data_IF_732222436805
#
_entry.id   IF_732222436805
#
_cell.length_a   1.000
_cell.length_b   1.000
_cell.length_c   1.000
_cell.angle_alpha   90.00
_cell.angle_beta   90.00
_cell.angle_gamma   90.00
#
_symmetry.space_group_name_H-M   'P 1'
#
loop_
_entity.id
_entity.type
_entity.pdbx_description
1 polymer ?
#
# COMPACT_ATOMS: atom_id res chain seq x y z
N UNK A 1 -9.24 18.64 9.27
CA UNK A 1 -8.18 17.21 9.48
C UNK A 1 -8.92 16.14 9.63
N UNK A 2 -9.27 15.28 9.31
CA UNK A 2 -10.23 13.87 9.33
C UNK A 2 -9.47 13.00 10.23
N UNK A 3 -8.83 13.24 11.19
CA UNK A 3 -7.15 11.73 11.61
C UNK A 3 -8.31 10.62 11.25
N UNK A 4 -7.57 9.77 11.02
CA UNK A 4 -8.05 8.02 11.33
C UNK A 4 -8.14 8.54 13.25
N UNK A 5 -8.99 7.77 13.63
CA UNK A 5 -8.88 8.12 14.71
C UNK A 5 -7.90 7.33 15.66
N UNK A 6 -7.14 8.17 16.33
CA UNK A 6 -5.75 7.59 16.90
C UNK A 6 -5.83 6.27 18.02
N UNK A 7 -7.14 5.98 18.40
CA UNK A 7 -7.36 4.84 19.14
C UNK A 7 -7.75 3.71 18.06
N UNK A 8 -7.66 3.64 17.00
CA UNK A 8 -7.89 2.33 16.31
C UNK A 8 -6.70 1.67 16.22
N UNK A 9 -5.72 2.31 15.96
CA UNK A 9 -4.10 1.96 16.15
C UNK A 9 -4.10 1.31 17.08
N UNK A 10 -4.21 1.95 18.49
CA UNK A 10 -3.83 0.67 19.78
C UNK A 10 -5.04 -0.17 19.54
N UNK A 11 -5.82 -0.38 19.24
CA UNK A 11 -6.85 -1.67 19.43
C UNK A 11 -6.55 -2.42 18.79
N UNK A 12 -6.13 -2.26 17.50
CA UNK A 12 -5.36 -2.73 16.18
C UNK A 12 -4.17 -3.82 17.10
N UNK A 13 -3.21 -2.85 17.46
CA UNK A 13 -1.74 -3.43 18.23
C UNK A 13 -2.74 -4.66 19.12
N UNK A 14 -3.35 -3.65 20.35
CA UNK A 14 -4.32 -4.77 21.32
C UNK A 14 -4.72 -5.94 20.93
N UNK A 15 -5.34 -5.90 19.63
CA UNK A 15 -5.88 -7.39 18.91
C UNK A 15 -4.54 -8.24 18.15
N UNK A 16 -3.40 -7.40 17.60
CA UNK A 16 -2.34 -8.40 17.28
C UNK A 16 -1.72 -8.85 18.49
N UNK A 17 -1.51 -8.89 19.86
CA UNK A 17 -1.20 -9.12 20.56
C UNK A 17 -1.84 -10.42 21.34
N UNK A 18 -3.28 -10.22 21.35
CA UNK A 18 -4.27 -10.95 22.09
C UNK A 18 -5.16 -11.83 20.95
N UNK A 19 -5.00 -11.34 19.74
CA UNK A 19 -5.42 -12.21 19.11
C UNK A 19 -5.64 -13.68 19.18
N UNK A 20 -6.43 -14.41 17.99
CA UNK A 20 -5.87 -15.89 18.35
C UNK A 20 -4.52 -16.66 17.77
N UNK A 21 -4.09 -17.26 18.03
CA UNK A 21 -2.91 -18.06 17.87
C UNK A 21 -3.13 -18.33 16.54
N UNK A 22 -1.98 -18.32 15.61
CA UNK A 22 -2.28 -19.02 14.41
C UNK A 22 -0.07 -19.14 13.74
N UNK A 23 0.02 -20.40 13.61
CA UNK A 23 1.02 -20.16 12.99
C UNK A 23 1.57 -20.01 11.41
N UNK A 24 2.45 -20.21 11.02
CA UNK A 24 2.33 -19.11 9.59
C UNK A 24 2.20 -19.90 8.76
N UNK A 25 2.95 -21.23 8.83
CA UNK A 25 2.62 -22.61 7.54
C UNK A 25 1.54 -22.73 7.99
N UNK A 26 0.53 -22.30 8.62
CA UNK A 26 -1.23 -22.73 8.71
C UNK A 26 -2.07 -22.25 8.05
N UNK A 27 -1.78 -20.53 8.53
CA UNK A 27 -2.51 -19.17 7.57
C UNK A 27 -2.53 -19.37 6.40
N UNK A 28 -2.02 -19.37 5.37
CA UNK A 28 -1.83 -19.34 4.10
C UNK A 28 -2.50 -20.56 3.51
N UNK A 29 -2.55 -22.14 3.67
CA UNK A 29 -2.58 -22.80 3.19
C UNK A 29 -3.88 -23.54 4.19
N UNK A 30 -4.30 -23.40 5.44
CA UNK A 30 -5.17 -24.53 6.02
C UNK A 30 -6.43 -23.36 6.12
N UNK A 31 -6.46 -21.70 5.97
CA UNK A 31 -7.12 -20.40 6.38
C UNK A 31 -7.46 -19.72 5.14
N UNK A 32 -6.30 -18.84 4.58
CA UNK A 32 -6.68 -17.99 3.53
C UNK A 32 -7.04 -18.93 2.45
N UNK A 33 -6.49 -19.85 1.70
CA UNK A 33 -6.49 -20.40 0.24
C UNK A 33 -7.59 -20.92 0.18
N UNK A 34 -8.40 -21.86 1.09
CA UNK A 34 -9.42 -22.73 1.35
C UNK A 34 -10.17 -21.44 0.93
N UNK A 35 -10.45 -20.71 1.87
CA UNK A 35 -11.65 -19.42 2.20
C UNK A 35 -11.49 -18.77 0.81
N UNK A 36 -10.47 -18.36 0.09
CA UNK A 36 -10.70 -17.70 -1.01
C UNK A 36 -11.17 -18.53 -1.76
N UNK A 37 -10.54 -20.13 -2.29
CA UNK A 37 -11.24 -20.56 -3.48
C UNK A 37 -12.79 -20.45 -3.16
N UNK A 38 -13.44 -21.16 -1.86
CA UNK A 38 -14.75 -20.88 -1.50
C UNK A 38 -15.26 -19.56 -2.18
N UNK A 39 -14.94 -18.72 -2.08
CA UNK A 39 -15.63 -17.53 -2.44
C UNK A 39 -15.27 -16.48 -3.54
N UNK A 40 -13.84 -17.34 -4.49
CA UNK A 40 -13.61 -17.24 -6.03
C UNK A 40 -15.24 -18.06 -6.36
N UNK A 41 -15.48 -19.51 -5.92
CA UNK A 41 -16.61 -20.23 -6.53
C UNK A 41 -18.10 -19.31 -5.78
N UNK A 42 -18.33 -19.23 -5.07
CA UNK A 42 -19.43 -18.39 -4.59
C UNK A 42 -19.80 -17.38 -5.29
N UNK A 43 -18.83 -16.56 -5.61
CA UNK A 43 -19.24 -15.34 -6.48
C UNK A 43 -19.08 -15.92 -7.93
N UNK A 44 -18.86 -16.62 -8.17
CA UNK A 44 -18.24 -17.40 -9.56
C UNK A 44 -17.53 -16.09 -10.42
N UNK A 45 -16.81 -15.79 -9.85
CA UNK A 45 -15.58 -14.59 -10.24
C UNK A 45 -14.54 -15.43 -11.09
N UNK A 46 -14.50 -15.16 -12.48
CA UNK A 46 -13.62 -15.77 -13.49
C UNK A 46 -12.96 -14.72 -14.10
N UNK A 47 -11.15 -15.08 -14.38
CA UNK A 47 -10.89 -14.02 -15.18
C UNK A 47 -11.36 -14.71 -16.65
N UNK A 48 -10.99 -13.78 -17.82
CA UNK A 48 -10.51 -13.67 -19.10
C UNK A 48 -9.28 -13.34 -19.65
N UNK A 49 -8.72 -14.05 -20.01
CA UNK A 49 -6.73 -13.31 -20.59
C UNK A 49 -7.11 -12.48 -21.80
N UNK A 50 -8.63 -12.68 -22.66
CA UNK A 50 -8.57 -12.17 -23.86
C UNK A 50 -9.29 -10.71 -23.17
N UNK A 51 -9.91 -10.63 -21.91
CA UNK A 51 -10.61 -9.03 -21.54
C UNK A 51 -10.43 -8.99 -20.11
N UNK A 52 -9.00 -8.26 -20.03
CA UNK A 52 -7.97 -8.05 -18.85
C UNK A 52 -9.04 -7.01 -17.85
N UNK A 53 -9.54 -6.04 -18.75
CA UNK A 53 -10.23 -5.15 -17.94
C UNK A 53 -12.08 -4.96 -18.20
N UNK A 54 -12.43 -5.85 -18.08
CA UNK A 54 -14.10 -6.24 -18.35
C UNK A 54 -15.09 -5.27 -18.50
N UNK A 55 -15.95 -4.78 -18.63
CA UNK A 55 -16.94 -3.76 -18.70
C UNK A 55 -17.69 -4.57 -18.27
N UNK A 56 -17.63 -4.98 -17.32
CA UNK A 56 -18.88 -5.85 -16.62
C UNK A 56 -19.23 -5.20 -15.23
N UNK A 57 -20.40 -4.77 -14.82
CA UNK A 57 -20.30 -3.95 -13.92
C UNK A 57 -21.39 -4.71 -12.78
N UNK A 58 -21.89 -6.04 -13.11
CA UNK A 58 -21.99 -7.28 -12.39
C UNK A 58 -20.93 -8.39 -11.95
N UNK A 59 -19.62 -8.62 -12.64
CA UNK A 59 -18.45 -9.15 -12.20
C UNK A 59 -18.19 -8.08 -10.87
N UNK A 60 -17.98 -6.27 -11.40
CA UNK A 60 -17.11 -5.42 -10.34
C UNK A 60 -18.18 -5.36 -8.87
N UNK A 61 -19.54 -5.70 -8.91
CA UNK A 61 -20.32 -5.70 -7.83
C UNK A 61 -19.61 -6.90 -7.13
N UNK A 62 -19.77 -8.21 -7.77
CA UNK A 62 -19.84 -9.75 -7.60
C UNK A 62 -17.91 -9.67 -6.44
N UNK A 63 -16.88 -8.68 -6.99
CA UNK A 63 -15.87 -8.92 -6.80
C UNK A 63 -16.04 -7.83 -5.37
N UNK A 64 -16.39 -6.89 -5.65
CA UNK A 64 -16.67 -6.06 -4.19
C UNK A 64 -17.05 -6.51 -2.89
N UNK A 65 -17.87 -7.49 -3.25
CA UNK A 65 -18.66 -8.40 -2.15
C UNK A 65 -18.24 -9.62 -1.76
N UNK A 66 -17.23 -10.36 -2.96
CA UNK A 66 -16.19 -11.13 -2.40
C UNK A 66 -14.91 -10.49 -1.50
N UNK A 67 -14.68 -9.86 -1.72
CA UNK A 67 -13.22 -9.29 -0.91
C UNK A 67 -13.63 -8.35 0.22
N UNK A 68 -15.05 -8.28 0.53
CA UNK A 68 -15.94 -7.85 1.73
C UNK A 68 -15.43 -9.41 2.64
N UNK A 69 -16.48 -10.51 2.01
CA UNK A 69 -16.69 -11.27 2.54
C UNK A 69 -15.27 -11.97 3.07
N UNK A 70 -14.22 -11.57 2.01
CA UNK A 70 -13.19 -12.39 2.34
C UNK A 70 -12.33 -12.12 3.53
N UNK A 71 -12.30 -10.60 3.45
CA UNK A 71 -11.44 -10.27 4.57
C UNK A 71 -12.63 -10.23 6.04
N UNK A 72 -13.64 -9.88 5.87
CA UNK A 72 -14.47 -10.49 7.45
C UNK A 72 -14.05 -11.85 7.47
N UNK A 73 -14.39 -13.10 6.85
CA UNK A 73 -13.90 -14.00 7.22
C UNK A 73 -12.96 -14.47 7.62
N UNK A 74 -11.47 -13.77 6.71
CA UNK A 74 -10.31 -14.05 7.13
C UNK A 74 -9.34 -13.09 7.98
N UNK A 75 -9.75 -11.64 8.21
CA UNK A 75 -9.31 -10.96 8.90
C UNK A 75 -7.51 -10.98 8.56
N UNK A 76 -6.86 -10.38 9.42
CA UNK A 76 -5.30 -9.75 9.45
C UNK A 76 -4.82 -11.23 9.59
N UNK A 77 -3.61 -11.15 9.85
CA UNK A 77 -2.30 -12.30 9.96
C UNK A 77 -1.40 -11.05 10.38
N UNK A 78 -0.87 -11.13 11.97
CA UNK A 78 0.25 -10.40 12.23
C UNK A 78 1.50 -11.74 12.28
N UNK A 79 2.31 -11.40 11.26
CA UNK A 79 3.32 -11.87 11.62
C UNK A 79 4.32 -12.08 12.60
N UNK A 80 4.69 -11.06 13.42
CA UNK A 80 5.30 -10.87 14.86
C UNK A 80 5.08 -11.63 15.73
N UNK A 81 3.41 -11.78 15.64
CA UNK A 81 2.79 -12.16 16.90
C UNK A 81 2.43 -14.08 17.04
N UNK A 82 2.40 -13.90 15.81
CA UNK A 82 1.55 -15.63 15.23
C UNK A 82 -0.11 -15.20 15.51
N UNK A 83 -0.66 -14.21 15.31
CA UNK A 83 -2.07 -13.89 15.59
C UNK A 83 -2.66 -13.28 14.38
N UNK A 84 -4.07 -14.17 14.78
CA UNK A 84 -5.20 -13.36 14.09
C UNK A 84 -5.98 -12.25 14.25
N UNK A 85 -6.03 -11.34 13.49
CA UNK A 85 -7.23 -10.15 13.66
C UNK A 85 -8.44 -9.82 13.26
N UNK A 86 -9.35 -9.78 13.47
CA UNK A 86 -10.93 -9.77 12.91
C UNK A 86 -11.59 -8.50 13.57
N UNK A 87 -12.17 -7.29 12.25
CA UNK A 87 -12.71 -6.34 12.43
C UNK A 87 -14.52 -6.93 11.63
N UNK A 88 -15.05 -6.15 12.27
CA UNK A 88 -16.30 -6.43 12.49
C UNK A 88 -16.75 -5.68 10.98
N UNK A 89 -18.18 -5.59 10.55
CA UNK A 89 -18.63 -5.04 9.21
C UNK A 89 -18.80 -3.43 9.32
N UNK A 90 -19.22 -2.98 10.98
CA UNK A 90 -19.42 -1.63 11.48
C UNK A 90 -18.17 -1.21 11.35
N UNK A 91 -17.31 -1.65 11.48
CA UNK A 91 -15.49 -1.16 11.61
C UNK A 91 -14.94 -1.24 10.18
N UNK A 92 -15.53 -1.94 9.37
CA UNK A 92 -14.82 -1.64 7.96
C UNK A 92 -16.22 -0.48 7.31
N UNK A 93 -17.10 -0.76 7.49
CA UNK A 93 -17.94 0.73 7.08
C UNK A 93 -17.54 1.98 7.59
N UNK A 94 -17.13 1.96 8.97
CA UNK A 94 -16.84 3.28 9.48
C UNK A 94 -15.30 3.55 8.71
N UNK A 95 -14.62 2.43 8.48
CA UNK A 95 -12.92 2.76 7.87
C UNK A 95 -13.10 3.37 6.70
N UNK A 96 -14.18 3.14 5.67
CA UNK A 96 -14.70 3.88 4.17
C UNK A 96 -15.15 4.93 4.57
N UNK A 97 -15.72 5.37 5.52
CA UNK A 97 -16.73 6.09 5.37
C UNK A 97 -15.69 7.66 6.47
N UNK A 98 -14.73 6.95 6.38
CA UNK A 98 -13.64 8.37 6.73
C UNK A 98 -12.82 8.62 6.29
N UNK A 99 -12.42 7.47 4.96
CA UNK A 99 -11.13 7.19 3.93
C UNK A 99 -11.62 8.61 3.57
N UNK A 100 -10.48 9.51 2.85
CA UNK A 100 -10.37 10.74 2.40
C UNK A 100 -10.61 10.17 0.82
N UNK A 101 -10.88 10.63 0.00
CA UNK A 101 -11.05 10.86 -1.78
C UNK A 101 -9.56 11.71 -2.46
N UNK A 102 -9.53 13.18 -1.61
CA UNK A 102 -8.08 13.85 -2.25
C UNK A 102 -7.11 13.63 -1.53
N UNK A 103 -6.02 14.49 -1.79
CA UNK A 103 -4.91 14.49 -1.08
C UNK A 103 -4.28 15.77 -2.08
N UNK A 104 -3.19 16.97 -1.13
CA UNK A 104 -2.68 17.39 -1.95
C UNK A 104 -0.97 17.15 -1.46
N UNK A 105 -0.25 16.77 -2.95
CA UNK A 105 0.85 16.24 -2.77
C UNK A 105 2.09 16.90 -2.98
N UNK A 106 3.00 17.12 -2.23
CA UNK A 106 3.93 18.44 -2.89
C UNK A 106 3.86 19.31 -1.47
N UNK A 107 4.13 20.46 -2.02
CA UNK A 107 4.09 22.13 -1.41
C UNK A 107 4.38 22.88 -2.03
N UNK A 108 4.21 24.34 -2.44
CA UNK A 108 4.53 25.40 -3.07
C UNK A 108 3.62 25.04 -4.82
N UNK A 109 5.06 25.48 -5.57
CA UNK A 109 4.16 25.56 -7.10
C UNK A 109 4.29 23.90 -7.72
N UNK A 110 5.16 23.13 -6.69
CA UNK A 110 5.07 21.66 -7.03
C UNK A 110 3.81 20.51 -6.43
N UNK A 111 3.17 21.71 -5.71
CA UNK A 111 2.02 20.95 -5.23
C UNK A 111 1.02 19.85 -6.35
N UNK A 112 0.71 18.83 -6.20
CA UNK A 112 -0.55 18.38 -6.88
C UNK A 112 -1.88 17.55 -6.25
N UNK A 113 -2.61 18.45 -6.91
CA UNK A 113 -3.72 17.93 -5.96
C UNK A 113 -4.17 16.26 -6.61
N UNK A 114 -4.15 15.38 -5.78
CA UNK A 114 -4.47 13.85 -6.08
C UNK A 114 -5.69 13.38 -5.65
N UNK A 115 -6.83 12.99 -6.49
CA UNK A 115 -8.08 13.17 -6.46
C UNK A 115 -8.33 11.62 -6.80
N UNK A 116 -9.32 11.17 -6.41
CA UNK A 116 -10.52 9.95 -7.23
C UNK A 116 -10.56 10.27 -8.51
N UNK A 117 -10.48 9.50 -9.67
CA UNK A 117 -10.96 9.52 -10.81
C UNK A 117 -12.15 7.84 -10.74
N UNK A 118 -13.03 8.36 -11.50
CA UNK A 118 -14.23 7.76 -11.95
C UNK A 118 -13.55 6.81 -13.36
N UNK A 119 -14.69 5.73 -13.45
CA UNK A 119 -14.09 4.57 -14.88
C UNK A 119 -14.44 5.85 -16.12
N UNK A 120 -13.66 5.79 -17.26
CA UNK A 120 -13.58 6.79 -18.19
C UNK A 120 -13.07 8.21 -18.11
N UNK A 121 -12.87 8.29 -16.75
CA UNK A 121 -12.31 9.98 -16.37
C UNK A 121 -11.38 10.11 -17.50
N UNK A 122 -11.49 11.66 -18.19
CA UNK A 122 -10.61 11.73 -18.95
C UNK A 122 -9.32 12.46 -18.45
N UNK A 123 -9.49 12.88 -17.24
CA UNK A 123 -8.29 13.59 -16.17
C UNK A 123 -7.15 12.33 -16.00
N UNK A 124 -5.62 12.63 -16.78
CA UNK A 124 -4.81 12.04 -16.35
C UNK A 124 -4.39 11.00 -14.89
N UNK A 125 -4.10 10.23 -14.57
CA UNK A 125 -3.73 9.49 -13.44
C UNK A 125 -2.74 10.61 -12.76
N UNK A 126 -2.38 10.40 -11.19
CA UNK A 126 -1.22 10.90 -11.27
C UNK A 126 -0.12 10.21 -11.11
N UNK A 127 0.89 10.68 -11.98
CA UNK A 127 2.41 9.68 -12.17
C UNK A 127 3.25 10.01 -11.22
N UNK A 128 2.75 8.25 -10.85
CA UNK A 128 3.92 8.46 -9.46
C UNK A 128 5.05 7.93 -10.67
N UNK A 129 6.79 8.42 -10.55
CA UNK A 129 7.61 7.88 -10.87
C UNK A 129 8.11 7.24 -10.06
N UNK A 130 9.10 6.13 -10.09
CA UNK A 130 10.21 5.41 -9.42
C UNK A 130 10.94 4.50 -10.57
N UNK A 131 12.31 4.69 -9.71
CA UNK A 131 12.97 3.73 -10.85
C UNK A 131 13.16 1.95 -10.25
N UNK A 132 12.59 1.71 -8.70
CA UNK A 132 12.22 0.99 -8.17
C UNK A 132 13.40 -0.18 -8.05
N UNK A 133 14.44 0.29 -8.00
CA UNK A 133 15.38 -0.24 -8.01
C UNK A 133 16.40 0.31 -6.90
N UNK A 134 17.84 -0.60 -6.67
CA UNK A 134 18.54 -0.09 -5.42
C UNK A 134 19.79 0.28 -6.44
N UNK A 135 20.53 1.79 -5.77
CA UNK A 135 21.37 2.34 -7.19
C UNK A 135 22.96 2.42 -5.75
N UNK A 136 24.02 3.10 -6.41
CA UNK A 136 24.95 3.30 -5.59
C UNK A 136 24.85 4.67 -4.81
N UNK A 137 25.63 4.88 -4.10
CA UNK A 137 25.33 6.34 -3.20
C UNK A 137 25.82 7.31 -3.95
N UNK A 138 26.86 7.42 -5.01
CA UNK A 138 27.44 8.53 -5.63
C UNK A 138 26.33 8.43 -7.13
N UNK A 139 25.42 8.00 -7.64
CA UNK A 139 24.74 7.92 -8.56
C UNK A 139 23.04 8.27 -8.01
N UNK A 140 22.69 8.14 -6.77
CA UNK A 140 21.79 8.36 -6.19
C UNK A 140 20.77 9.33 -6.36
N UNK A 141 21.65 10.64 -6.31
CA UNK A 141 20.99 12.01 -6.39
C UNK A 141 20.83 12.04 -8.05
N UNK A 142 21.73 12.05 -8.90
CA UNK A 142 21.84 12.18 -10.13
C UNK A 142 20.61 11.17 -10.89
N UNK A 143 20.39 9.49 -10.13
CA UNK A 143 19.36 8.95 -10.88
C UNK A 143 17.91 10.16 -10.11
N UNK A 144 17.73 10.81 -8.92
CA UNK A 144 16.75 11.30 -8.33
C UNK A 144 16.44 12.63 -9.18
N UNK A 145 17.57 13.36 -9.90
CA UNK A 145 17.47 14.48 -10.78
C UNK A 145 17.28 13.84 -12.02
N UNK A 146 17.27 13.16 -12.66
CA UNK A 146 17.01 12.82 -14.07
C UNK A 146 15.70 12.67 -13.94
N UNK A 147 14.68 11.95 -12.98
CA UNK A 147 13.52 11.75 -12.97
C UNK A 147 12.36 12.92 -12.43
N UNK A 148 13.11 13.52 -11.70
CA UNK A 148 12.29 15.11 -11.01
C UNK A 148 12.17 16.21 -12.68
N UNK A 149 13.21 15.63 -13.46
CA UNK A 149 13.35 16.33 -14.70
C UNK A 149 12.07 16.41 -15.82
N UNK A 150 11.31 15.31 -15.38
CA UNK A 150 10.26 14.85 -16.06
C UNK A 150 9.12 15.76 -16.35
N UNK A 151 8.79 16.26 -17.01
CA UNK A 151 7.26 17.52 -17.29
C UNK A 151 6.09 16.06 -16.62
N UNK A 152 5.80 15.15 -16.65
CA UNK A 152 4.83 14.54 -16.76
C UNK A 152 4.92 13.78 -15.29
N UNK A 153 5.92 14.16 -14.55
CA UNK A 153 5.75 13.63 -13.33
C UNK A 153 4.92 14.56 -12.36
N UNK A 154 4.57 13.55 -11.14
CA UNK A 154 3.62 14.72 -10.33
C UNK A 154 4.04 13.90 -9.08
N UNK A 155 5.05 12.88 -8.77
CA UNK A 155 5.14 12.21 -7.59
C UNK A 155 6.52 12.03 -8.00
N UNK A 156 7.35 11.54 -7.28
CA UNK A 156 8.39 10.54 -7.58
C UNK A 156 8.72 9.72 -5.90
N UNK A 157 8.85 8.33 -6.02
CA UNK A 157 9.64 7.84 -5.03
C UNK A 157 10.75 7.59 -5.75
N UNK A 158 12.16 7.42 -4.93
CA UNK A 158 13.34 8.12 -5.13
C UNK A 158 14.29 6.12 -4.56
N UNK A 159 14.88 6.14 -5.63
CA UNK A 159 15.61 4.50 -5.17
C UNK A 159 16.38 4.41 -3.93
N UNK A 160 16.46 2.66 -3.96
CA UNK A 160 16.99 2.22 -2.43
C UNK A 160 18.47 2.52 -2.60
N UNK A 161 19.09 3.35 -1.75
CA UNK A 161 19.82 3.40 -1.25
C UNK A 161 20.68 2.16 -0.48
N UNK A 162 21.69 1.30 -1.04
CA UNK A 162 22.29 0.53 -0.19
C UNK A 162 23.41 0.63 0.52
N UNK A 163 24.51 1.82 0.16
CA UNK A 163 25.32 2.78 1.19
C UNK A 163 25.14 4.23 1.83
N UNK A 164 25.23 4.60 2.79
CA UNK A 164 25.98 5.39 3.28
C UNK A 164 26.93 6.18 3.92
N UNK A 165 27.42 7.17 3.67
CA UNK A 165 28.96 7.39 3.92
C UNK A 165 30.01 6.36 3.67
N UNK A 166 29.44 5.80 2.83
CA UNK A 166 30.42 4.63 2.30
C UNK A 166 30.05 2.94 3.35
N UNK A 167 29.05 3.29 3.97
CA UNK A 167 29.14 2.49 4.92
C UNK A 167 27.55 1.15 4.58
N UNK A 168 27.76 0.41 4.59
CA UNK A 168 26.74 -0.46 4.39
C UNK A 168 25.29 -0.25 5.36
N UNK A 169 24.10 0.32 4.45
CA UNK A 169 22.74 0.37 5.15
C UNK A 169 22.25 -1.22 6.33
N UNK A 170 22.33 -1.30 7.14
CA UNK A 170 21.61 -2.25 8.05
C UNK A 170 20.65 -1.71 8.73
N UNK A 171 19.67 -2.56 9.00
CA UNK A 171 18.13 -2.26 9.83
C UNK A 171 18.65 -2.54 11.21
N UNK A 172 17.93 -1.61 11.85
CA UNK A 172 17.99 -1.61 13.73
C UNK A 172 19.64 -0.87 13.78
N UNK A 173 20.25 -0.63 12.61
CA UNK A 173 21.95 -0.28 13.15
C UNK A 173 21.84 1.90 13.21
N UNK A 174 22.78 2.51 13.79
CA UNK A 174 22.99 3.86 13.46
C UNK A 174 23.10 4.00 11.86
N UNK A 175 23.37 3.57 10.94
CA UNK A 175 23.54 3.69 9.56
C UNK A 175 21.70 3.85 9.14
N UNK A 176 20.95 3.09 9.41
CA UNK A 176 19.87 3.18 8.96
C UNK A 176 18.84 4.42 8.69
N UNK A 177 19.11 5.55 10.31
CA UNK A 177 18.71 6.46 10.12
C UNK A 177 19.77 7.46 9.31
N UNK A 178 21.09 7.04 8.98
CA UNK A 178 22.06 7.86 8.20
C UNK A 178 21.65 7.69 6.64
N UNK A 179 21.22 6.51 5.83
CA UNK A 179 20.66 6.43 5.06
C UNK A 179 19.19 6.74 4.57
N UNK A 180 18.40 6.69 5.56
CA UNK A 180 16.84 7.77 5.84
C UNK A 180 17.07 9.09 5.15
N UNK A 181 18.06 9.82 5.89
CA UNK A 181 18.51 11.41 6.40
C UNK A 181 19.29 11.55 5.26
N UNK A 182 20.09 11.00 4.45
CA UNK A 182 20.26 10.84 3.35
C UNK A 182 20.00 10.84 1.75
N UNK A 183 18.76 10.01 2.07
CA UNK A 183 18.02 10.08 0.91
C UNK A 183 17.14 10.66 0.67
N UNK A 184 16.16 11.13 2.13
CA UNK A 184 15.56 12.39 2.19
C UNK A 184 16.08 13.78 1.70
N UNK A 185 17.67 14.28 2.24
CA UNK A 185 18.40 14.93 2.05
C UNK A 185 18.53 15.18 0.13
N UNK A 186 18.78 13.98 -0.26
CA UNK A 186 19.02 13.78 -2.02
C UNK A 186 17.95 14.50 -2.63
N UNK A 187 16.76 13.80 -2.19
CA UNK A 187 15.79 14.27 -2.81
C UNK A 187 15.17 15.64 -2.73
N UNK A 188 15.43 16.47 -1.36
CA UNK A 188 15.20 17.63 -1.54
C UNK A 188 15.82 18.39 -1.98
N UNK A 189 17.04 18.03 -2.67
CA UNK A 189 17.94 18.60 -3.04
C UNK A 189 17.97 18.51 -4.57
N UNK A 190 17.88 17.71 -4.86
CA UNK A 190 17.59 17.12 -6.81
C UNK A 190 15.92 18.24 -7.45
#
# INVERSE_FOLDING_TARGET
MASATPYRLWEIQQRSNTGPQCDEDEFLPKIFTPTLQQIIKKYEIKYDPNTPVPADNDLADRVWQAGWELFREVGLYNTDTHRMIKVSDEEIKEALYLAKGDYWVGAGKDAVHWTHRQIEDTEPPFCLFSPDCTCSEELHYSMCLAFLKEPLLDGFCAPILEDSMGQKIRSASPFEINGSTQHIYNLRLA
#
